data_IF_309917130650
#
_entry.id   IF_309917130650
#
_cell.length_a   1.000
_cell.length_b   1.000
_cell.length_c   1.000
_cell.angle_alpha   90.00
_cell.angle_beta   90.00
_cell.angle_gamma   90.00
#
_symmetry.space_group_name_H-M   'P 1'
#
loop_
_entity.id
_entity.type
_entity.pdbx_description
1 polymer ?
#
# COMPACT_ATOMS: atom_id res chain seq x y z
N UNK A 1 -30.90 12.62 7.32
CA UNK A 1 -30.50 11.29 7.30
C UNK A 1 -29.34 11.27 5.70
N UNK A 2 -29.36 12.04 4.60
CA UNK A 2 -28.87 11.44 3.94
C UNK A 2 -26.95 11.49 3.79
N UNK A 3 -26.83 13.15 4.86
CA UNK A 3 -25.83 13.68 4.95
C UNK A 3 -24.86 12.52 5.80
N UNK A 4 -25.30 11.65 6.97
CA UNK A 4 -24.77 11.02 7.76
C UNK A 4 -24.37 9.59 7.27
N UNK A 5 -24.82 9.03 5.90
CA UNK A 5 -24.53 8.32 5.06
C UNK A 5 -23.67 8.75 3.92
N UNK A 6 -23.24 9.30 3.93
CA UNK A 6 -21.72 10.12 2.60
C UNK A 6 -20.77 10.65 3.98
N UNK A 7 -21.17 10.94 5.00
CA UNK A 7 -19.74 10.72 5.98
C UNK A 7 -18.99 9.49 6.51
N UNK A 8 -20.27 8.52 6.35
CA UNK A 8 -20.10 7.36 7.51
C UNK A 8 -19.36 6.32 5.88
N UNK A 9 -19.08 7.14 4.27
CA UNK A 9 -18.66 6.55 3.45
C UNK A 9 -16.94 6.53 3.10
N UNK A 10 -17.06 7.98 3.08
CA UNK A 10 -15.96 8.73 3.64
C UNK A 10 -15.13 7.97 4.86
N UNK A 11 -15.56 8.15 5.98
CA UNK A 11 -14.70 7.22 6.88
C UNK A 11 -14.46 5.69 6.38
N UNK A 12 -15.32 5.26 5.84
CA UNK A 12 -15.02 3.66 5.67
C UNK A 12 -14.22 3.94 4.58
N UNK A 13 -13.97 4.49 3.32
CA UNK A 13 -13.06 4.26 2.46
C UNK A 13 -11.63 4.87 3.34
N UNK A 14 -10.90 5.53 4.27
CA UNK A 14 -10.29 5.76 5.19
C UNK A 14 -9.67 4.87 5.48
N UNK A 15 -10.10 3.95 6.50
CA UNK A 15 -10.22 2.42 7.07
C UNK A 15 -9.77 1.94 5.68
N UNK A 16 -10.04 1.53 4.96
CA UNK A 16 -9.90 0.66 3.85
C UNK A 16 -8.41 1.05 2.93
N UNK A 17 -8.11 2.16 2.63
CA UNK A 17 -7.29 2.79 2.20
C UNK A 17 -5.93 2.20 3.60
N UNK A 18 -6.05 2.96 4.64
CA UNK A 18 -4.90 2.49 5.90
C UNK A 18 -4.71 0.65 5.97
N UNK A 19 -5.92 0.35 5.49
CA UNK A 19 -5.57 -1.25 5.76
C UNK A 19 -4.86 -1.40 4.66
N UNK A 20 -4.72 -1.29 3.31
CA UNK A 20 -4.05 -1.56 2.55
C UNK A 20 -3.05 -0.95 2.11
N UNK A 21 -2.42 0.17 2.88
CA UNK A 21 -1.22 0.80 3.41
C UNK A 21 -0.39 -0.29 4.59
N UNK A 22 -1.12 -0.38 5.37
CA UNK A 22 -0.55 -1.22 6.85
C UNK A 22 -0.34 -3.04 6.00
N UNK A 23 -0.95 -2.95 5.69
CA UNK A 23 -1.13 -4.92 4.46
C UNK A 23 0.09 -4.78 3.53
N UNK A 24 0.53 -3.84 2.79
CA UNK A 24 1.32 -3.31 1.65
C UNK A 24 2.92 -3.59 2.48
N UNK A 25 2.72 -3.17 3.90
CA UNK A 25 4.27 -2.53 4.92
C UNK A 25 4.62 -4.16 5.31
N UNK A 26 3.47 -4.73 5.74
CA UNK A 26 3.80 -5.96 6.20
C UNK A 26 4.39 -7.54 5.57
N UNK A 27 3.58 -7.31 4.16
CA UNK A 27 4.41 -8.22 3.03
C UNK A 27 5.47 -7.54 2.53
N UNK A 28 5.45 -6.23 2.42
CA UNK A 28 6.84 -5.33 2.30
C UNK A 28 8.04 -6.36 3.17
N UNK A 29 7.93 -6.62 4.28
CA UNK A 29 8.86 -6.73 5.17
C UNK A 29 8.87 -8.47 5.14
N UNK A 30 7.77 -9.14 5.24
CA UNK A 30 7.87 -10.53 5.09
C UNK A 30 8.68 -10.63 3.74
N UNK A 31 8.63 -10.35 2.53
CA UNK A 31 9.25 -10.24 1.20
C UNK A 31 10.86 -10.08 1.55
N UNK A 32 11.46 -9.12 2.06
CA UNK A 32 12.50 -8.40 3.06
C UNK A 32 13.50 -9.76 3.56
N UNK A 33 12.52 -10.61 4.48
CA UNK A 33 13.16 -11.44 5.30
C UNK A 33 13.04 -12.89 4.93
N UNK A 34 11.74 -13.25 4.78
CA UNK A 34 11.71 -14.59 4.17
C UNK A 34 12.20 -15.25 3.05
N UNK A 35 11.80 -14.18 1.88
CA UNK A 35 12.46 -14.44 0.56
C UNK A 35 13.77 -13.55 0.09
N UNK A 36 14.50 -13.27 0.65
CA UNK A 36 15.55 -12.53 0.56
C UNK A 36 16.31 -14.06 -0.44
N UNK A 37 16.76 -13.49 -2.10
CA UNK A 37 16.26 -14.58 -2.82
C UNK A 37 18.18 -14.65 -2.62
N UNK A 38 17.77 -16.09 -2.86
CA UNK A 38 18.95 -16.75 -2.41
C UNK A 38 19.36 -17.70 -3.81
N UNK A 39 20.12 -17.31 -4.12
CA UNK A 39 20.65 -17.86 -5.15
C UNK A 39 21.45 -18.52 -5.20
N UNK A 40 20.89 -20.12 -5.73
CA UNK A 40 21.39 -21.43 -5.74
C UNK A 40 23.18 -21.53 -6.01
N UNK A 41 23.72 -22.21 -5.17
CA UNK A 41 25.57 -21.89 -5.33
C UNK A 41 25.68 -23.05 -6.34
N UNK A 42 26.44 -22.64 -7.89
CA UNK A 42 26.19 -23.80 -8.61
C UNK A 42 27.66 -24.67 -7.54
N UNK A 43 28.56 -24.39 -7.06
CA UNK A 43 30.03 -25.30 -5.98
C UNK A 43 29.56 -25.86 -4.72
N UNK A 44 28.78 -25.22 -4.27
CA UNK A 44 28.49 -25.87 -2.91
C UNK A 44 26.76 -26.01 -1.98
N UNK A 45 26.31 -26.31 -1.43
CA UNK A 45 25.26 -26.17 -0.79
C UNK A 45 24.34 -25.03 0.14
N UNK A 46 25.69 -23.91 -0.09
CA UNK A 46 25.38 -22.66 0.66
C UNK A 46 24.78 -21.84 -0.19
N UNK A 47 24.21 -20.96 -0.10
CA UNK A 47 23.48 -19.93 -0.86
C UNK A 47 24.28 -18.48 -0.96
N UNK A 48 24.73 -17.95 -2.22
CA UNK A 48 25.07 -16.88 -2.24
C UNK A 48 24.60 -16.02 -2.06
N UNK A 49 24.62 -14.69 -1.25
CA UNK A 49 23.85 -13.77 -1.00
C UNK A 49 24.19 -12.70 -2.45
N UNK A 50 23.07 -12.34 -2.34
CA UNK A 50 22.68 -11.13 -3.66
C UNK A 50 23.27 -10.26 -3.42
N UNK A 51 24.33 -9.00 -4.05
CA UNK A 51 24.49 -8.05 -4.01
C UNK A 51 23.15 -7.14 -3.70
N UNK A 52 23.26 -5.79 -2.79
CA UNK A 52 22.11 -5.24 -2.99
C UNK A 52 21.19 -4.43 -3.96
N UNK A 53 22.22 -4.35 -5.25
CA UNK A 53 21.07 -4.00 -6.34
C UNK A 53 20.87 -5.25 -7.42
N UNK A 54 21.62 -5.78 -7.22
CA UNK A 54 20.75 -7.05 -7.67
C UNK A 54 19.41 -8.30 -6.99
N UNK A 55 19.63 -7.15 -5.72
CA UNK A 55 18.45 -7.79 -4.84
C UNK A 55 16.93 -7.06 -5.18
N UNK A 56 17.60 -5.92 -5.27
CA UNK A 56 16.60 -5.16 -5.46
C UNK A 56 15.74 -4.86 -6.88
N UNK A 57 16.81 -5.44 -7.61
CA UNK A 57 16.01 -5.85 -9.47
C UNK A 57 15.35 -6.79 -9.26
N UNK A 58 15.78 -7.91 -8.19
CA UNK A 58 14.66 -9.18 -8.42
C UNK A 58 13.64 -9.25 -7.64
N UNK A 59 13.91 -8.35 -6.48
CA UNK A 59 12.40 -8.22 -5.59
C UNK A 59 11.75 -7.75 -6.37
N UNK A 60 11.94 -6.43 -7.33
CA UNK A 60 11.16 -5.16 -7.87
C UNK A 60 10.40 -5.81 -8.92
N UNK A 61 10.94 -7.27 -9.96
CA UNK A 61 9.90 -7.47 -10.66
C UNK A 61 9.72 -8.43 -10.25
N UNK A 62 9.63 -9.13 -8.81
CA UNK A 62 8.99 -10.41 -8.48
C UNK A 62 7.57 -9.64 -7.97
N UNK A 63 7.71 -8.82 -6.54
CA UNK A 63 7.20 -8.53 -5.58
C UNK A 63 7.04 -7.25 -5.56
N UNK A 64 7.83 -6.23 -5.91
CA UNK A 64 7.51 -4.56 -5.98
C UNK A 64 6.70 -4.34 -6.50
N UNK A 65 6.61 -4.77 -7.64
CA UNK A 65 5.05 -4.10 -8.57
C UNK A 65 3.82 -4.14 -7.82
N UNK A 66 3.50 -5.08 -7.28
CA UNK A 66 2.42 -5.36 -6.75
C UNK A 66 2.02 -4.28 -5.70
N UNK A 67 3.55 -3.98 -4.38
CA UNK A 67 3.69 -3.71 -3.73
C UNK A 67 3.43 -1.61 -3.84
N UNK A 68 3.89 -1.32 -4.83
CA UNK A 68 3.60 -0.09 -4.96
C UNK A 68 2.37 -0.03 -5.77
N UNK A 69 1.45 -0.46 -6.96
CA UNK A 69 0.13 -0.78 -7.23
C UNK A 69 -0.87 -0.78 -5.67
N UNK A 70 -0.47 -1.61 -4.92
CA UNK A 70 -1.18 -1.55 -3.46
C UNK A 70 -1.37 -0.30 -2.81
N UNK A 71 0.33 0.41 -2.84
CA UNK A 71 0.72 1.79 -1.71
C UNK A 71 -0.63 2.69 -3.21
N UNK A 72 0.27 3.00 -3.96
CA UNK A 72 -0.67 4.00 -4.54
C UNK A 72 -2.49 3.71 -4.51
N UNK A 73 -2.69 2.57 -4.62
CA UNK A 73 -4.34 2.49 -4.49
C UNK A 73 -4.83 3.06 -2.74
N UNK A 74 -4.42 2.51 -2.12
CA UNK A 74 -4.24 2.81 -0.65
C UNK A 74 -4.34 4.64 -0.80
N UNK A 75 -3.26 5.05 -1.38
CA UNK A 75 -3.18 6.48 -1.33
C UNK A 75 -4.34 7.12 -1.77
N UNK A 76 -4.70 6.84 -3.26
CA UNK A 76 -5.73 7.51 -3.66
C UNK A 76 -7.30 7.47 -2.89
N UNK A 77 -6.96 6.05 -2.37
CA UNK A 77 -8.11 5.76 -1.87
C UNK A 77 -8.82 6.88 -0.85
N UNK A 78 -7.33 6.97 0.28
CA UNK A 78 -7.35 8.36 1.26
C UNK A 78 -7.74 9.69 0.59
N UNK A 79 -6.73 10.16 -0.28
CA UNK A 79 -7.12 11.34 -0.78
C UNK A 79 -8.26 11.57 -1.45
N UNK A 80 -8.89 10.85 -2.08
CA UNK A 80 -10.47 10.57 -2.49
C UNK A 80 -11.39 10.79 -1.62
N UNK A 81 -11.36 10.01 -0.35
CA UNK A 81 -11.81 10.76 0.88
C UNK A 81 -11.64 11.40 1.52
N UNK A 82 -10.91 12.27 1.51
CA UNK A 82 -10.28 13.32 2.26
C UNK A 82 -10.96 14.49 1.43
N UNK A 83 -11.15 14.52 0.33
CA UNK A 83 -11.80 15.13 -1.10
C UNK A 83 -12.81 14.98 -1.00
N UNK A 84 -13.88 14.23 -0.67
CA UNK A 84 -15.15 14.15 -0.69
C UNK A 84 -15.49 14.73 0.94
N UNK A 85 -14.68 14.49 1.88
CA UNK A 85 -15.10 15.32 3.53
C UNK A 85 -15.22 16.80 3.22
N UNK A 86 -14.08 17.60 2.37
CA UNK A 86 -13.61 18.96 2.41
C UNK A 86 -15.05 19.43 1.65
N UNK A 87 -15.50 18.97 0.42
CA UNK A 87 -16.21 19.23 -0.35
C UNK A 87 -18.13 19.36 0.14
N UNK A 88 -18.37 17.89 1.01
CA UNK A 88 -18.80 18.27 1.87
C UNK A 88 -19.41 19.36 3.16
N UNK A 89 -17.97 19.48 3.95
CA UNK A 89 -17.90 20.82 4.63
C UNK A 89 -18.68 22.02 3.97
N UNK A 90 -18.31 22.56 2.78
CA UNK A 90 -18.45 23.82 1.70
C UNK A 90 -19.77 23.49 1.93
N UNK A 91 -20.48 22.82 1.57
CA UNK A 91 -22.13 22.68 0.91
C UNK A 91 -22.71 23.11 2.63
N UNK A 92 -22.29 22.52 3.54
CA UNK A 92 -22.71 22.47 5.07
C UNK A 92 -22.80 24.21 5.31
N UNK A 93 -21.85 24.86 4.84
CA UNK A 93 -21.88 26.30 5.26
C UNK A 93 -22.65 27.08 4.48
N UNK A 94 -23.09 26.95 2.97
CA UNK A 94 -23.93 27.45 2.39
C UNK A 94 -25.70 27.45 2.55
N UNK A 95 -25.97 26.45 3.45
CA UNK A 95 -27.43 26.34 3.73
C UNK A 95 -27.42 27.16 5.00
N UNK A 96 -26.46 27.60 5.90
CA UNK A 96 -26.76 28.05 7.35
C UNK A 96 -26.78 30.02 7.09
#
# INVERSE_FOLDING_TARGET
MIFFRKKVKGVILVIIGFYFLFVNTILSILFNRVFAPCIPNPYGPDCISLDPINYIQIWLAQYGWYTILIALGGLALIIYSTRHFLITKVDDFEIN
#
